data_IF_175028880189
#
_entry.id   IF_175028880189
#
_cell.length_a   1.000
_cell.length_b   1.000
_cell.length_c   1.000
_cell.angle_alpha   90.00
_cell.angle_beta   90.00
_cell.angle_gamma   90.00
#
_symmetry.space_group_name_H-M   'P 1'
#
loop_
_entity.id
_entity.type
_entity.pdbx_description
1 polymer ?
#
# COMPACT_ATOMS: atom_id res chain seq x y z
N UNK A 1 -0.17 9.17 16.41
CA UNK A 1 -0.47 7.72 17.09
C UNK A 1 -1.12 7.14 15.34
N UNK A 2 -0.60 6.27 14.73
CA UNK A 2 -0.81 5.51 13.87
C UNK A 2 -1.91 4.45 14.63
N UNK A 3 -3.07 4.35 13.56
CA UNK A 3 -4.43 3.79 13.52
C UNK A 3 -3.43 1.95 13.93
N UNK A 4 -4.49 0.74 14.82
CA UNK A 4 -4.20 -0.17 14.26
C UNK A 4 -4.66 -0.97 13.18
N UNK A 5 -3.55 -1.62 12.17
CA UNK A 5 -4.18 -2.02 11.45
C UNK A 5 -5.30 -3.25 11.53
N UNK A 6 -5.85 -3.34 10.49
CA UNK A 6 -7.15 -3.75 10.23
C UNK A 6 -6.42 -5.45 9.44
N UNK A 7 -7.06 -6.50 9.65
CA UNK A 7 -6.92 -7.80 9.16
C UNK A 7 -7.72 -7.96 8.51
N UNK A 8 -7.50 -7.96 6.90
CA UNK A 8 -8.89 -8.59 5.93
C UNK A 8 -7.93 -9.77 4.90
N UNK A 9 -9.06 -10.86 4.99
CA UNK A 9 -9.04 -11.82 4.15
C UNK A 9 -8.29 -11.83 2.60
N UNK A 10 -7.39 -11.51 1.68
CA UNK A 10 -7.29 -11.35 0.51
C UNK A 10 -6.80 -12.50 -0.03
N UNK A 11 -7.64 -12.71 -1.10
CA UNK A 11 -7.33 -13.94 -1.64
C UNK A 11 -6.36 -13.91 -3.51
N UNK A 12 -5.99 -13.84 -3.73
CA UNK A 12 -4.93 -13.40 -4.76
C UNK A 12 -4.61 -15.35 -5.78
N UNK A 13 -4.55 -14.74 -7.09
CA UNK A 13 -4.38 -15.92 -7.87
C UNK A 13 -2.64 -16.37 -7.71
N UNK A 14 -2.67 -17.41 -8.18
CA UNK A 14 -1.00 -18.28 -7.96
C UNK A 14 -0.27 -17.18 -8.47
N UNK A 15 -0.35 -16.59 -10.10
CA UNK A 15 0.12 -16.13 -10.69
C UNK A 15 0.75 -14.64 -10.10
N UNK A 16 -0.42 -14.17 -9.77
CA UNK A 16 -0.07 -12.56 -8.96
C UNK A 16 0.72 -13.02 -7.89
N UNK A 17 0.04 -13.42 -6.57
CA UNK A 17 0.96 -13.64 -5.53
C UNK A 17 2.58 -13.99 -5.53
N UNK A 18 2.89 -14.79 -6.94
CA UNK A 18 4.25 -15.08 -6.98
C UNK A 18 4.96 -14.01 -7.93
N UNK A 19 4.06 -13.31 -8.44
CA UNK A 19 5.02 -12.07 -8.86
C UNK A 19 4.71 -11.31 -8.19
N UNK A 20 4.00 -10.67 -7.14
CA UNK A 20 4.35 -10.07 -5.72
C UNK A 20 5.11 -10.53 -4.73
N UNK A 21 5.25 -11.42 -4.76
CA UNK A 21 6.46 -12.59 -3.72
C UNK A 21 7.77 -12.35 -4.47
N UNK A 22 8.17 -12.18 -5.70
CA UNK A 22 9.01 -11.87 -6.45
C UNK A 22 9.64 -10.89 -6.17
N UNK A 23 8.77 -9.71 -6.53
CA UNK A 23 9.06 -8.60 -6.41
C UNK A 23 8.96 -8.03 -5.03
N UNK A 24 8.50 -8.16 -4.25
CA UNK A 24 9.00 -8.36 -2.82
C UNK A 24 10.55 -8.43 -2.30
N UNK A 25 10.50 -9.64 -2.57
CA UNK A 25 12.25 -10.07 -2.33
C UNK A 25 12.80 -8.92 -3.41
N UNK A 26 12.87 -8.51 -4.61
CA UNK A 26 13.69 -7.73 -4.94
C UNK A 26 13.80 -6.07 -4.13
N UNK A 27 12.63 -5.88 -3.22
CA UNK A 27 12.57 -4.42 -3.04
C UNK A 27 13.14 -4.57 -1.29
N UNK A 28 13.28 -5.97 -0.98
CA UNK A 28 13.50 -6.63 0.43
C UNK A 28 12.35 -6.40 1.25
N UNK A 29 11.39 -6.81 0.81
CA UNK A 29 10.40 -6.37 1.88
C UNK A 29 9.49 -7.71 1.85
N UNK A 30 8.19 -8.15 3.47
CA UNK A 30 7.49 -8.78 2.98
C UNK A 30 6.44 -9.11 1.79
N UNK A 31 5.72 -10.11 1.46
CA UNK A 31 4.32 -10.31 0.95
C UNK A 31 3.68 -8.79 1.22
N UNK A 32 2.92 -9.19 2.83
CA UNK A 32 2.12 -7.94 2.97
C UNK A 32 2.52 -6.68 3.71
N UNK A 33 3.72 -6.53 3.09
CA UNK A 33 4.78 -5.06 3.13
C UNK A 33 4.09 -4.81 1.71
N UNK A 34 4.66 -5.48 0.99
CA UNK A 34 5.09 -5.15 -0.59
C UNK A 34 3.05 -4.99 -0.93
N UNK A 35 2.31 -5.56 -0.67
CA UNK A 35 0.87 -5.44 -1.06
C UNK A 35 0.30 -4.27 -0.39
N UNK A 36 0.85 -3.76 0.81
CA UNK A 36 0.28 -2.58 1.47
C UNK A 36 1.38 -0.97 0.91
N UNK A 37 2.57 -1.66 0.43
CA UNK A 37 2.61 -0.06 0.01
C UNK A 37 2.74 -0.31 -1.57
N UNK A 38 1.94 -1.33 -2.43
CA UNK A 38 1.57 -1.12 -3.84
C UNK A 38 -0.13 -0.79 -3.41
N UNK A 39 -0.84 -1.09 -2.91
CA UNK A 39 -2.43 -0.06 -2.12
C UNK A 39 -1.78 1.05 -2.11
N UNK A 40 -1.20 1.55 -0.99
CA UNK A 40 -0.53 2.86 -0.73
C UNK A 40 -0.64 3.70 -2.08
N UNK A 41 0.31 3.05 -3.17
CA UNK A 41 0.34 4.09 -3.99
C UNK A 41 -0.87 4.19 -4.83
N UNK A 42 -1.29 2.92 -5.04
CA UNK A 42 -2.73 3.58 -5.72
C UNK A 42 -3.73 4.50 -5.57
N UNK A 43 -3.57 4.64 -3.77
CA UNK A 43 -4.64 5.60 -3.20
C UNK A 43 -3.96 6.94 -3.68
N UNK A 44 -2.59 7.02 -3.47
CA UNK A 44 -1.63 8.26 -3.87
C UNK A 44 -2.17 8.81 -5.38
N UNK A 45 -2.09 7.71 -6.16
CA UNK A 45 -2.34 8.15 -7.44
C UNK A 45 -4.22 8.70 -7.89
N UNK A 46 -4.87 7.78 -6.65
CA UNK A 46 -6.32 8.32 -7.06
C UNK A 46 -6.11 10.02 -6.36
N UNK A 47 -5.68 10.41 -5.68
CA UNK A 47 -5.74 11.93 -4.73
C UNK A 47 -4.88 12.79 -6.39
N UNK A 48 -3.88 12.09 -7.08
CA UNK A 48 -3.38 13.41 -8.10
C UNK A 48 -4.31 13.59 -8.70
N UNK A 49 -5.16 12.34 -9.29
CA UNK A 49 -6.21 12.38 -10.11
C UNK A 49 -7.48 12.92 -9.71
N UNK A 50 -7.71 13.79 -8.37
CA UNK A 50 -8.70 14.95 -7.95
C UNK A 50 -9.50 13.57 -7.62
N UNK A 51 -9.41 12.39 -7.07
CA UNK A 51 -10.36 11.89 -6.75
C UNK A 51 -10.46 11.60 -5.10
N UNK A 52 -11.83 11.78 -4.43
CA UNK A 52 -11.91 11.95 -3.01
C UNK A 52 -10.67 10.60 -2.32
N UNK A 53 -10.01 11.34 -1.41
CA UNK A 53 -9.61 10.28 -0.37
C UNK A 53 -9.56 10.54 1.05
N UNK A 54 -10.15 9.69 2.02
CA UNK A 54 -9.97 10.25 3.31
C UNK A 54 -9.54 11.23 3.88
N UNK A 55 -9.45 12.39 4.66
CA UNK A 55 -8.96 13.28 5.36
C UNK A 55 -7.94 12.23 6.20
N UNK A 56 -7.89 11.53 7.11
CA UNK A 56 -6.90 10.71 7.57
C UNK A 56 -6.00 9.75 6.84
N UNK A 57 -6.19 9.36 6.41
CA UNK A 57 -5.23 8.81 4.72
C UNK A 57 -4.50 9.65 4.54
N UNK A 58 -5.21 10.80 3.90
CA UNK A 58 -4.46 12.02 3.32
C UNK A 58 -3.34 12.40 4.18
N UNK A 59 -3.47 12.20 5.35
CA UNK A 59 -2.54 13.15 6.42
C UNK A 59 -0.95 12.07 6.55
N UNK A 60 -1.92 10.74 6.32
CA UNK A 60 -0.43 10.06 6.32
C UNK A 60 0.29 9.42 5.46
N UNK A 61 -0.64 9.51 4.31
CA UNK A 61 0.62 9.64 2.99
C UNK A 61 1.43 11.05 3.21
N UNK A 62 0.77 11.93 3.62
CA UNK A 62 2.10 13.32 3.19
C UNK A 62 2.75 12.80 4.79
N UNK A 63 2.78 12.38 5.32
CA UNK A 63 3.87 11.93 6.21
C UNK A 63 5.06 11.19 5.16
N UNK A 64 4.01 9.96 4.91
CA UNK A 64 4.70 9.36 4.09
C UNK A 64 5.95 10.07 3.25
N UNK A 65 5.43 10.72 2.49
CA UNK A 65 5.68 11.29 0.98
C UNK A 65 6.96 12.67 2.03
N UNK A 66 6.82 13.03 3.23
CA UNK A 66 7.79 13.41 4.00
C UNK A 66 8.99 12.77 3.82
N UNK A 67 9.10 11.92 4.41
CA UNK A 67 10.03 10.74 5.00
C UNK A 67 10.95 10.00 4.02
N UNK A 68 10.63 10.21 2.81
CA UNK A 68 11.59 10.26 1.68
C UNK A 68 12.72 11.11 1.33
#
# INVERSE_FOLDING_TARGET
>A
MAEPKKQIPLRLSAKLYNAIAAWAEDDFRSVNGQIEYLLTECVKQRKKNGKYVPEELDEELELDFLKE
#
